data_IF_063093714896
#
_entry.id   IF_063093714896
#
_cell.length_a   1.000
_cell.length_b   1.000
_cell.length_c   1.000
_cell.angle_alpha   90.00
_cell.angle_beta   90.00
_cell.angle_gamma   90.00
#
_symmetry.space_group_name_H-M   'P 1'
#
loop_
_entity.id
_entity.type
_entity.pdbx_description
1 polymer ?
#
# COMPACT_ATOMS: atom_id res chain seq x y z
N UNK A 1 38.06 -14.60 -14.02
CA UNK A 1 38.35 -16.04 -14.97
C UNK A 1 38.37 -16.92 -13.26
N UNK A 2 38.75 -16.60 -12.27
CA UNK A 2 38.82 -17.57 -11.32
C UNK A 2 37.41 -18.16 -10.74
N UNK A 3 36.54 -17.42 -10.76
CA UNK A 3 34.66 -17.78 -10.54
C UNK A 3 34.30 -18.91 -11.53
N UNK A 4 34.53 -18.54 -12.55
CA UNK A 4 33.97 -19.36 -13.75
C UNK A 4 35.14 -20.78 -13.68
N UNK A 5 36.10 -21.18 -13.22
CA UNK A 5 36.90 -22.24 -13.02
C UNK A 5 36.12 -23.05 -11.59
N UNK A 6 35.65 -22.25 -10.82
CA UNK A 6 35.28 -22.83 -9.69
C UNK A 6 33.69 -23.59 -9.92
N UNK A 7 32.62 -22.51 -10.27
CA UNK A 7 31.14 -22.79 -10.60
C UNK A 7 30.37 -22.68 -11.77
N UNK A 8 31.68 -22.74 -13.05
CA UNK A 8 31.15 -22.80 -14.40
C UNK A 8 30.24 -21.30 -14.44
N UNK A 9 29.11 -21.25 -15.20
CA UNK A 9 28.14 -19.92 -15.88
C UNK A 9 27.65 -19.23 -14.53
N UNK A 10 27.36 -20.21 -13.54
CA UNK A 10 26.63 -20.33 -12.33
C UNK A 10 27.70 -19.04 -11.29
N UNK A 11 28.89 -19.37 -11.47
CA UNK A 11 29.72 -18.54 -10.70
C UNK A 11 29.94 -17.22 -11.43
N UNK A 12 29.52 -17.13 -12.56
CA UNK A 12 29.20 -15.78 -13.19
C UNK A 12 28.34 -14.74 -13.07
N UNK A 13 27.59 -15.21 -12.19
CA UNK A 13 26.52 -14.76 -11.75
C UNK A 13 26.25 -13.60 -10.73
N UNK A 14 25.79 -12.50 -10.32
CA UNK A 14 26.32 -11.49 -9.21
C UNK A 14 25.41 -12.67 -8.03
N UNK A 15 26.03 -12.74 -6.93
CA UNK A 15 26.10 -13.43 -5.87
C UNK A 15 25.22 -12.69 -5.22
N UNK A 16 24.04 -13.13 -4.68
CA UNK A 16 23.10 -12.42 -3.83
C UNK A 16 23.13 -12.33 -2.29
N UNK A 17 22.90 -10.81 -3.01
CA UNK A 17 23.60 -10.08 -0.86
C UNK A 17 23.34 -10.75 -0.12
N UNK A 18 24.21 -10.97 0.96
CA UNK A 18 23.77 -11.75 2.56
C UNK A 18 22.55 -11.00 3.38
N UNK A 19 22.80 -9.36 2.99
CA UNK A 19 22.02 -8.79 3.61
C UNK A 19 20.36 -8.47 3.14
N UNK A 20 19.96 -9.37 2.26
CA UNK A 20 18.77 -9.10 1.75
C UNK A 20 17.74 -9.41 2.60
N UNK A 21 17.14 -8.49 2.74
CA UNK A 21 15.64 -8.56 3.71
C UNK A 21 16.34 -7.59 5.21
N UNK A 22 17.24 -7.31 5.30
CA UNK A 22 17.67 -6.71 6.68
C UNK A 22 17.71 -4.96 6.28
N UNK A 23 16.18 -4.31 6.80
CA UNK A 23 16.56 -3.35 6.59
C UNK A 23 17.11 -2.52 7.84
N UNK A 24 18.56 -1.66 7.33
CA UNK A 24 19.66 -1.54 8.11
C UNK A 24 18.89 -0.09 9.00
N UNK A 25 17.93 0.27 8.45
CA UNK A 25 17.13 1.56 8.90
C UNK A 25 16.04 1.62 10.05
N UNK A 26 15.42 -0.27 10.26
CA UNK A 26 14.30 -0.32 11.33
C UNK A 26 14.99 -1.10 12.27
N UNK A 27 15.42 -0.68 13.41
CA UNK A 27 15.80 -1.71 14.58
C UNK A 27 14.99 -2.92 14.98
N UNK A 28 15.60 -3.83 15.36
CA UNK A 28 14.32 -4.85 16.11
C UNK A 28 13.34 -4.23 17.14
N UNK A 29 13.41 -3.42 17.92
CA UNK A 29 12.45 -2.71 18.64
C UNK A 29 11.45 -1.74 18.30
N UNK A 30 11.84 -0.87 16.96
CA UNK A 30 10.60 -0.40 16.01
C UNK A 30 10.03 -1.09 15.36
N UNK A 31 11.20 -2.44 14.96
CA UNK A 31 9.91 -3.11 13.80
C UNK A 31 8.98 -3.86 15.06
N UNK A 32 9.12 -4.60 16.48
CA UNK A 32 8.01 -4.71 16.94
C UNK A 32 7.00 -3.45 17.12
N UNK A 33 7.56 -2.51 17.53
CA UNK A 33 6.31 -1.19 17.58
C UNK A 33 5.55 -1.29 16.10
N UNK A 34 6.02 -1.62 14.66
CA UNK A 34 5.50 -1.56 13.64
C UNK A 34 4.62 -2.68 13.62
N UNK A 35 4.86 -3.72 14.44
CA UNK A 35 4.15 -4.90 13.83
C UNK A 35 2.92 -4.86 15.27
N UNK A 36 3.09 -4.55 16.22
CA UNK A 36 1.90 -4.26 17.04
C UNK A 36 0.94 -3.20 16.70
N UNK A 37 1.37 -2.03 16.33
CA UNK A 37 0.87 -1.13 15.47
C UNK A 37 -0.30 -1.76 14.28
N UNK A 38 -0.04 -2.49 13.61
CA UNK A 38 -0.27 -3.36 12.73
C UNK A 38 -1.39 -3.88 13.16
N UNK A 39 -1.10 -4.93 14.08
CA UNK A 39 -2.11 -5.64 14.82
C UNK A 39 -3.34 -5.00 14.74
N UNK A 40 -3.52 -3.67 16.03
CA UNK A 40 -4.47 -2.99 16.16
C UNK A 40 -5.26 -2.47 15.24
N UNK A 41 -4.30 -2.29 14.09
CA UNK A 41 -5.05 -1.88 12.59
C UNK A 41 -4.98 -2.29 11.78
N UNK A 42 -5.93 -3.60 11.87
CA UNK A 42 -5.69 -4.36 10.87
C UNK A 42 -6.56 -4.04 9.43
N UNK A 43 -7.38 -2.65 9.41
CA UNK A 43 -7.99 -2.46 8.10
C UNK A 43 -7.53 -1.64 7.37
N UNK A 44 -6.07 -1.08 7.77
CA UNK A 44 -5.63 0.46 6.98
C UNK A 44 -4.83 -0.40 6.17
N UNK A 45 -4.37 0.58 4.56
CA UNK A 45 -3.38 -0.06 4.02
C UNK A 45 -1.66 0.76 4.31
N UNK A 46 -1.13 0.28 4.39
CA UNK A 46 0.06 0.56 4.10
C UNK A 46 0.70 1.68 4.74
N UNK A 47 -0.19 2.89 3.41
CA UNK A 47 0.29 4.55 3.18
C UNK A 47 -0.71 4.96 4.32
N UNK A 48 -1.43 4.33 4.87
CA UNK A 48 -2.53 5.06 5.91
C UNK A 48 -1.73 4.93 7.23
N UNK A 49 -1.75 3.53 7.28
CA UNK A 49 -0.90 3.09 8.83
C UNK A 49 0.40 3.41 9.09
N UNK A 50 0.86 3.89 7.65
CA UNK A 50 2.73 4.99 7.71
C UNK A 50 1.75 6.65 8.21
N UNK A 51 1.12 7.05 7.72
CA UNK A 51 0.75 8.54 8.05
C UNK A 51 0.43 8.63 9.49
N UNK A 52 -0.21 7.29 10.08
CA UNK A 52 -0.18 7.10 11.08
C UNK A 52 0.62 7.13 12.19
N UNK A 53 1.43 6.39 11.76
CA UNK A 53 2.83 6.30 12.67
C UNK A 53 3.53 7.73 13.14
N UNK A 54 3.29 8.73 11.56
CA UNK A 54 3.88 9.49 11.15
C UNK A 54 3.34 10.63 12.57
N UNK A 55 1.89 10.80 12.15
CA UNK A 55 0.94 11.32 12.80
C UNK A 55 0.98 11.28 14.64
N UNK A 56 0.96 9.85 15.17
CA UNK A 56 1.49 9.49 16.64
C UNK A 56 3.27 9.47 16.96
N UNK A 57 3.62 9.92 16.08
CA UNK A 57 5.40 10.28 16.79
C UNK A 57 6.22 9.30 16.67
N UNK A 58 5.62 7.83 16.53
CA UNK A 58 6.13 6.97 16.36
C UNK A 58 7.50 6.32 15.62
N UNK A 59 7.11 7.26 14.32
CA UNK A 59 7.98 7.57 13.31
C UNK A 59 8.39 8.62 13.12
N UNK A 60 9.89 8.70 12.26
CA UNK A 60 9.76 10.61 11.87
C UNK A 60 10.40 10.21 10.18
N UNK A 61 9.61 10.52 9.47
CA UNK A 61 9.96 11.00 8.08
C UNK A 61 11.28 10.94 7.65
N UNK A 62 12.20 11.84 8.21
CA UNK A 62 13.12 11.87 8.18
C UNK A 62 13.98 10.24 8.10
N UNK A 63 13.90 9.89 9.45
CA UNK A 63 14.10 8.41 9.60
C UNK A 63 14.33 7.02 8.87
N UNK A 64 12.65 7.30 8.65
CA UNK A 64 12.30 5.92 7.74
C UNK A 64 11.26 6.48 7.07
N UNK A 65 11.63 6.35 5.89
CA UNK A 65 10.71 6.76 4.61
C UNK A 65 9.64 5.38 4.52
N UNK A 66 8.47 5.61 3.94
CA UNK A 66 7.39 4.98 3.42
C UNK A 66 7.66 3.58 2.84
N UNK A 67 8.76 3.75 2.23
CA UNK A 67 9.26 2.43 1.26
C UNK A 67 10.04 1.35 2.31
N UNK A 68 10.71 1.82 3.18
CA UNK A 68 11.68 1.09 4.27
C UNK A 68 10.17 0.13 5.04
N UNK A 69 9.29 1.06 5.47
CA UNK A 69 8.06 0.28 6.28
C UNK A 69 7.17 -0.88 5.37
N UNK A 70 7.45 -0.62 3.96
CA UNK A 70 6.39 -1.33 3.08
C UNK A 70 6.95 -2.74 2.86
N UNK A 71 8.38 -2.48 2.23
CA UNK A 71 9.21 -3.57 2.51
C UNK A 71 9.08 -4.46 3.29
N UNK A 72 9.63 -3.82 5.00
CA UNK A 72 9.94 -4.64 6.12
C UNK A 72 8.02 -5.36 6.09
N UNK A 73 7.16 -4.73 6.10
CA UNK A 73 6.27 -5.49 6.12
C UNK A 73 5.61 -6.58 4.85
N UNK A 74 6.27 -6.30 4.04
CA UNK A 74 6.04 -7.05 2.77
C UNK A 74 7.18 -8.21 2.57
N UNK A 75 8.22 -8.06 3.47
CA UNK A 75 8.85 -9.47 4.01
C UNK A 75 7.93 -10.30 4.86
N UNK A 76 7.11 -9.69 5.45
CA UNK A 76 7.05 -10.87 6.69
C UNK A 76 5.00 -11.03 6.61
N UNK A 77 4.78 -10.48 4.95
CA UNK A 77 3.20 -10.62 4.52
C UNK A 77 1.85 -9.50 5.30
N UNK A 78 2.70 -8.78 5.56
CA UNK A 78 1.82 -7.84 6.34
C UNK A 78 1.56 -6.72 5.51
N UNK A 79 2.08 -6.42 4.37
CA UNK A 79 1.53 -6.03 3.78
C UNK A 79 0.09 -5.22 2.97
N UNK A 80 -0.48 -6.38 3.22
CA UNK A 80 -2.38 -6.30 2.99
C UNK A 80 -2.98 -6.30 4.13
N UNK A 81 -3.84 -5.21 4.53
CA UNK A 81 -5.08 -5.46 5.17
C UNK A 81 -5.18 -6.70 5.70
N UNK A 82 -5.22 -6.53 7.31
CA UNK A 82 -4.97 -8.47 7.94
C UNK A 82 -7.08 -8.95 8.06
N UNK A 83 -7.93 -7.86 7.78
CA UNK A 83 -9.35 -7.93 7.56
C UNK A 83 -9.56 -8.70 6.61
N UNK A 84 -10.06 -9.98 6.81
CA UNK A 84 -10.42 -10.16 5.25
C UNK A 84 -11.54 -9.45 4.76
N UNK A 85 -10.80 -9.96 3.32
CA UNK A 85 -12.32 -9.36 2.28
C UNK A 85 -13.53 -9.84 3.07
N UNK A 86 -14.27 -9.81 4.07
CA UNK A 86 -15.72 -10.14 4.77
C UNK A 86 -16.75 -9.48 3.88
N UNK A 87 -16.18 -7.98 3.85
CA UNK A 87 -17.09 -7.34 2.70
C UNK A 87 -17.31 -7.90 1.60
N UNK A 88 -18.17 -8.56 1.08
CA UNK A 88 -18.62 -9.51 -0.16
C UNK A 88 -18.37 -8.48 -1.22
N UNK A 89 -17.70 -8.78 -1.91
CA UNK A 89 -17.70 -8.00 -3.03
C UNK A 89 -19.00 -7.92 -3.95
N UNK A 90 -18.87 -6.62 -3.66
CA UNK A 90 -19.99 -6.05 -3.82
C UNK A 90 -19.92 -5.83 -5.20
N UNK A 91 -20.42 -6.66 -5.98
CA UNK A 91 -20.68 -6.55 -7.63
C UNK A 91 -20.47 -5.00 -7.71
N UNK A 92 -19.13 -5.02 -8.23
CA UNK A 92 -18.83 -3.52 -8.43
C UNK A 92 -19.12 -3.62 -10.31
N UNK A 93 -20.23 -2.79 -10.29
CA UNK A 93 -20.85 -3.11 -11.95
C UNK A 93 -20.19 -1.76 -12.17
N UNK A 94 -20.03 -1.33 -13.01
CA UNK A 94 -19.57 -0.20 -14.02
C UNK A 94 -20.59 1.33 -13.69
N UNK A 95 -20.51 2.27 -13.41
CA UNK A 95 -21.73 3.05 -13.14
C UNK A 95 -22.16 3.55 -14.88
N UNK A 96 -23.09 2.88 -14.89
CA UNK A 96 -23.64 2.73 -16.35
C UNK A 96 -25.50 2.89 -15.80
N UNK A 97 -26.22 3.35 -17.42
CA UNK A 97 -27.67 3.41 -16.83
C UNK A 97 -28.24 2.56 -17.90
N UNK A 98 -29.69 1.91 -18.00
CA UNK A 98 -30.30 1.27 -19.05
C UNK A 98 -30.65 2.28 -20.29
N UNK A 99 -30.15 3.55 -20.40
CA UNK A 99 -30.94 4.15 -21.43
C UNK A 99 -29.84 5.65 -21.07
N UNK A 100 -29.92 6.02 -22.59
CA UNK A 100 -29.32 7.25 -23.00
C UNK A 100 -30.03 8.68 -22.37
N UNK A 101 -29.20 9.22 -22.16
CA UNK A 101 -29.71 10.91 -21.55
C UNK A 101 -30.47 10.61 -20.06
N UNK A 102 -30.21 9.29 -19.43
CA UNK A 102 -30.37 9.13 -18.35
C UNK A 102 -30.24 10.30 -17.20
N UNK A 103 -28.47 10.68 -17.65
CA UNK A 103 -27.99 11.41 -16.42
C UNK A 103 -26.98 12.43 -18.10
N UNK A 104 -26.62 13.56 -17.34
CA UNK A 104 -26.18 14.56 -17.88
C UNK A 104 -24.74 14.99 -16.56
N UNK A 105 -23.09 14.99 -17.45
CA UNK A 105 -22.16 15.80 -16.11
C UNK A 105 -21.83 16.78 -17.15
N UNK A 106 -22.05 17.94 -16.32
CA UNK A 106 -21.58 19.30 -16.73
C UNK A 106 -20.12 19.21 -16.16
N UNK A 107 -18.80 19.88 -16.54
CA UNK A 107 -17.62 20.29 -15.71
C UNK A 107 -17.95 21.43 -15.67
N UNK A 108 -17.91 21.86 -14.66
CA UNK A 108 -17.86 23.24 -14.20
C UNK A 108 -16.73 23.73 -13.52
N UNK A 109 -15.99 24.64 -14.06
CA UNK A 109 -14.08 24.85 -14.15
C UNK A 109 -14.43 25.34 -12.40
N UNK A 110 -15.46 25.36 -11.80
CA UNK A 110 -15.37 26.39 -10.24
C UNK A 110 -16.64 25.48 -9.77
N UNK A 111 -15.95 24.89 -8.32
CA UNK A 111 -18.01 24.22 -7.98
C UNK A 111 -18.63 22.66 -8.07
N UNK A 112 -17.96 21.41 -7.57
CA UNK A 112 -18.88 20.68 -8.30
C UNK A 112 -19.78 20.78 -7.24
N UNK A 113 -21.55 20.98 -8.31
CA UNK A 113 -22.65 21.23 -8.50
C UNK A 113 -23.55 19.89 -8.77
N UNK A 114 -24.02 19.38 -8.18
CA UNK A 114 -24.60 17.76 -8.43
C UNK A 114 -25.95 18.98 -8.70
N UNK A 115 -26.19 19.21 -9.52
CA UNK A 115 -27.80 19.73 -10.45
C UNK A 115 -28.65 18.48 -9.68
N UNK A 116 -29.64 18.58 -8.69
CA UNK A 116 -30.60 17.49 -8.91
C UNK A 116 -31.80 18.21 -9.35
N UNK A 117 -31.88 18.00 -11.00
CA UNK A 117 -33.18 18.13 -11.89
C UNK A 117 -34.35 17.35 -11.14
N UNK A 118 -35.12 18.19 -10.46
CA UNK A 118 -37.02 18.11 -10.29
C UNK A 118 -37.07 17.97 -11.44
N UNK A 119 -37.61 17.04 -12.15
CA UNK A 119 -38.97 17.58 -13.18
C UNK A 119 -40.16 17.54 -12.47
N UNK A 120 -40.77 18.38 -12.72
CA UNK A 120 -42.00 18.99 -12.45
C UNK A 120 -42.68 18.66 -13.69
N UNK A 121 -43.64 18.05 -13.01
CA UNK A 121 -44.74 17.07 -14.37
C UNK A 121 -45.57 17.85 -14.76
#
# INVERSE_FOLDING_TARGET
MWDYRRDNLDGLKPKSRKDKGCSRVISEELGKKIIEFRQENPAFSVMLLYEKMVKEGLILRFEVSYYSVYRYLKQRNLARPLVEDTVSIKDRKPFAYDEVNRMWQGDYPDLFVIPTFRFVM
#
